data_IF_040413803266
#
_entry.id   IF_040413803266
#
_cell.length_a   1.000
_cell.length_b   1.000
_cell.length_c   1.000
_cell.angle_alpha   90.00
_cell.angle_beta   90.00
_cell.angle_gamma   90.00
#
_symmetry.space_group_name_H-M   'P 1'
#
loop_
_entity.id
_entity.type
_entity.pdbx_description
1 polymer ?
#
# COMPACT_ATOMS: atom_id res chain seq x y z
N UNK A 1 -39.24 31.27 -16.00
CA UNK A 1 -38.35 30.24 -15.87
C UNK A 1 -37.14 29.80 -16.22
N UNK A 2 -36.18 30.11 -15.22
CA UNK A 2 -34.47 30.42 -15.37
C UNK A 2 -34.13 28.63 -15.14
N UNK A 3 -33.79 27.90 -16.52
CA UNK A 3 -32.85 26.53 -16.59
C UNK A 3 -31.79 26.78 -15.59
N UNK A 4 -31.73 26.54 -14.41
CA UNK A 4 -30.39 26.30 -14.02
C UNK A 4 -29.58 24.97 -14.65
N UNK A 5 -28.38 25.39 -15.15
CA UNK A 5 -27.52 24.89 -16.48
C UNK A 5 -26.84 23.65 -15.21
N UNK A 6 -27.69 22.81 -15.24
CA UNK A 6 -27.27 21.23 -14.13
C UNK A 6 -25.83 20.57 -14.97
N UNK A 7 -25.02 20.74 -16.22
CA UNK A 7 -24.23 20.48 -16.60
C UNK A 7 -22.71 20.30 -15.96
N UNK A 8 -22.32 21.47 -15.06
CA UNK A 8 -20.87 21.94 -14.91
C UNK A 8 -20.30 21.42 -13.52
N UNK A 9 -21.19 20.38 -12.97
CA UNK A 9 -20.48 19.28 -12.06
C UNK A 9 -19.32 18.43 -12.35
N UNK A 10 -19.37 18.09 -13.62
CA UNK A 10 -18.46 16.70 -13.60
C UNK A 10 -17.13 17.19 -14.17
N UNK A 11 -16.35 18.29 -14.18
CA UNK A 11 -14.94 18.54 -14.69
C UNK A 11 -14.44 19.50 -13.21
N UNK A 12 -14.41 19.59 -11.79
CA UNK A 12 -13.91 20.41 -11.15
C UNK A 12 -13.15 19.02 -10.46
N UNK A 13 -13.12 18.23 -10.39
CA UNK A 13 -12.68 17.08 -9.89
C UNK A 13 -10.49 17.38 -9.69
N UNK A 14 -10.30 18.01 -10.43
CA UNK A 14 -8.79 18.23 -11.22
C UNK A 14 -8.30 19.64 -10.85
N UNK A 15 -8.91 20.77 -10.15
CA UNK A 15 -9.07 22.02 -9.75
C UNK A 15 -7.65 22.05 -8.24
N UNK A 16 -7.36 21.24 -7.70
CA UNK A 16 -6.74 20.98 -6.60
C UNK A 16 -5.34 21.22 -7.48
N UNK A 17 -4.32 22.55 -6.73
CA UNK A 17 -2.88 23.05 -7.03
C UNK A 17 -2.22 21.20 -6.10
N UNK A 18 -1.77 20.48 -7.03
CA UNK A 18 -0.57 19.58 -7.09
C UNK A 18 0.35 19.93 -5.63
N UNK A 19 0.20 19.28 -4.21
CA UNK A 19 0.65 20.11 -3.13
C UNK A 19 2.09 19.34 -3.36
N UNK A 20 3.39 20.54 -3.01
CA UNK A 20 4.87 20.11 -2.72
C UNK A 20 5.05 18.36 -2.90
N UNK A 21 4.47 18.15 -1.68
CA UNK A 21 4.75 16.31 -1.81
C UNK A 21 4.59 15.33 -2.93
N UNK A 22 3.41 15.48 -3.87
CA UNK A 22 3.07 15.11 -5.01
C UNK A 22 4.16 15.73 -5.86
N UNK A 23 4.25 16.53 -6.22
CA UNK A 23 5.05 17.06 -7.34
C UNK A 23 6.47 16.75 -7.02
N UNK A 24 6.95 16.60 -5.72
CA UNK A 24 8.54 16.24 -5.30
C UNK A 24 8.55 14.60 -5.60
N UNK A 25 7.59 13.43 -5.14
CA UNK A 25 7.50 12.52 -5.18
C UNK A 25 6.72 11.69 -6.68
N UNK A 26 6.32 12.68 -7.70
CA UNK A 26 6.62 11.85 -8.93
C UNK A 26 7.74 13.06 -9.63
N UNK A 27 8.66 13.55 -9.26
CA UNK A 27 10.18 14.32 -9.86
C UNK A 27 10.89 13.01 -9.34
N UNK A 28 10.52 12.61 -7.89
CA UNK A 28 11.58 11.30 -7.45
C UNK A 28 11.20 10.38 -8.04
N UNK A 29 10.11 9.95 -8.34
CA UNK A 29 9.55 8.59 -9.21
C UNK A 29 10.53 8.68 -10.25
N UNK A 30 10.29 9.78 -11.37
CA UNK A 30 10.72 9.92 -12.68
C UNK A 30 12.41 9.96 -12.66
N UNK A 31 12.97 10.69 -11.52
CA UNK A 31 14.56 10.78 -10.97
C UNK A 31 15.19 8.91 -10.85
N UNK A 32 14.48 8.42 -10.44
CA UNK A 32 14.88 7.22 -9.80
C UNK A 32 14.57 6.08 -11.04
N UNK A 33 13.50 6.13 -11.81
CA UNK A 33 13.19 5.60 -12.63
C UNK A 33 14.17 5.65 -14.03
N UNK A 34 14.78 6.68 -14.08
CA UNK A 34 15.83 6.86 -15.40
C UNK A 34 17.07 5.88 -14.84
N UNK A 35 17.06 5.87 -14.05
CA UNK A 35 18.03 4.75 -13.61
C UNK A 35 18.22 3.51 -14.31
N UNK A 36 16.57 3.17 -14.48
CA UNK A 36 16.56 1.61 -14.96
C UNK A 36 16.60 1.82 -16.42
N UNK A 37 16.53 2.39 -17.26
CA UNK A 37 16.44 2.98 -18.93
C UNK A 37 18.13 3.08 -18.91
N UNK A 38 18.61 3.47 -18.69
CA UNK A 38 20.18 3.33 -18.79
C UNK A 38 21.16 2.30 -18.73
N UNK A 39 21.20 1.64 -19.92
CA UNK A 39 22.04 0.37 -19.97
C UNK A 39 23.57 0.61 -19.58
N UNK A 40 23.79 1.72 -19.19
CA UNK A 40 25.37 1.55 -18.23
C UNK A 40 25.40 1.71 -16.63
N UNK A 41 23.90 1.77 -16.39
CA UNK A 41 24.22 1.73 -14.97
C UNK A 41 24.44 0.45 -14.68
N UNK A 42 24.96 0.20 -13.33
CA UNK A 42 25.22 -1.16 -12.94
C UNK A 42 24.30 -1.86 -12.18
N UNK A 43 23.54 -3.55 -12.38
CA UNK A 43 22.85 -4.08 -11.77
C UNK A 43 22.62 -3.57 -10.09
N UNK A 44 23.27 -3.93 -9.45
CA UNK A 44 23.75 -3.82 -8.10
C UNK A 44 23.21 -2.20 -7.86
N UNK A 45 23.45 -1.27 -8.52
CA UNK A 45 23.16 -0.11 -8.20
C UNK A 45 21.73 0.00 -8.57
N UNK A 46 20.98 -0.33 -9.45
CA UNK A 46 19.45 -0.62 -9.63
C UNK A 46 19.53 -1.40 -8.49
N UNK A 47 19.45 -2.15 -8.19
CA UNK A 47 18.97 -3.07 -7.10
C UNK A 47 19.29 -2.26 -5.48
N UNK A 48 20.27 -1.71 -5.23
CA UNK A 48 19.89 -0.99 -4.33
C UNK A 48 18.70 0.15 -3.86
N UNK A 49 18.99 0.73 -5.67
CA UNK A 49 17.68 2.03 -5.86
C UNK A 49 16.76 1.15 -5.43
N UNK A 50 16.38 0.29 -5.81
CA UNK A 50 15.00 -0.83 -5.71
C UNK A 50 14.22 -0.91 -4.62
N UNK A 51 15.13 -1.98 -3.56
CA UNK A 51 15.00 -3.15 -2.63
C UNK A 51 15.32 -2.08 -1.44
N UNK A 52 15.78 -1.02 -1.21
CA UNK A 52 16.49 0.27 -0.25
C UNK A 52 16.00 1.57 -0.41
N UNK A 53 16.71 1.69 -0.73
CA UNK A 53 16.63 3.37 -1.03
C UNK A 53 15.16 4.19 -1.49
N UNK A 54 14.84 3.80 -2.49
CA UNK A 54 13.56 4.00 -3.33
C UNK A 54 12.49 3.54 -1.97
N UNK A 55 11.88 2.81 -1.37
CA UNK A 55 10.96 2.38 -0.69
C UNK A 55 11.15 3.36 0.57
N UNK A 56 12.44 3.35 0.96
CA UNK A 56 12.73 4.33 2.26
C UNK A 56 12.64 5.60 2.34
N UNK A 57 12.69 6.46 0.92
CA UNK A 57 12.61 7.61 0.46
C UNK A 57 10.91 7.67 0.53
N UNK A 58 10.17 6.63 -0.23
CA UNK A 58 9.14 7.02 -0.70
C UNK A 58 7.80 6.67 0.79
N UNK A 59 8.69 6.18 1.47
CA UNK A 59 7.76 5.46 2.86
C UNK A 59 7.96 6.87 3.34
N UNK A 60 8.77 7.55 3.48
CA UNK A 60 9.22 8.77 4.08
C UNK A 60 8.40 9.80 4.03
N UNK A 61 7.91 9.88 2.49
CA UNK A 61 7.14 11.37 1.96
C UNK A 61 5.59 10.64 2.80
N UNK A 62 5.38 9.53 2.24
CA UNK A 62 3.78 8.68 2.37
C UNK A 62 3.63 9.25 3.84
N UNK A 63 4.57 8.78 4.61
CA UNK A 63 4.82 8.98 6.41
C UNK A 63 4.41 10.57 6.56
N UNK A 64 5.10 11.45 6.39
CA UNK A 64 5.09 12.58 6.34
C UNK A 64 3.75 13.16 5.71
N UNK A 65 3.54 12.39 5.02
CA UNK A 65 1.83 13.17 4.24
C UNK A 65 0.45 12.77 4.80
N UNK A 66 0.93 11.88 5.29
CA UNK A 66 -0.07 11.41 6.21
C UNK A 66 -0.60 12.03 7.81
N UNK A 67 0.88 11.90 8.40
CA UNK A 67 0.67 13.19 9.90
C UNK A 67 0.44 14.08 9.41
N UNK A 68 1.02 15.22 8.25
CA UNK A 68 -0.36 16.10 7.88
C UNK A 68 -1.74 15.88 8.07
N UNK A 69 -1.90 15.18 7.44
CA UNK A 69 -3.43 14.96 7.38
C UNK A 69 -4.58 14.99 8.59
N UNK A 70 -3.60 13.80 9.38
CA UNK A 70 -3.80 13.60 11.09
C UNK A 70 -4.03 14.97 10.99
N UNK A 71 -3.31 15.85 11.87
CA UNK A 71 -2.97 17.20 12.75
C UNK A 71 -3.98 18.23 11.91
N UNK A 72 -4.46 17.94 10.50
CA UNK A 72 -5.54 18.81 9.81
C UNK A 72 -6.58 18.32 9.78
N UNK A 73 -7.16 17.24 10.25
CA UNK A 73 -8.05 16.90 10.02
C UNK A 73 -8.63 17.11 11.73
N UNK A 74 -10.33 17.81 11.67
CA UNK A 74 -11.09 17.68 13.22
C UNK A 74 -11.79 17.24 13.28
N UNK A 75 -11.90 15.77 12.37
CA UNK A 75 -13.05 14.99 12.78
C UNK A 75 -12.24 13.73 13.35
N UNK A 76 -12.67 13.01 14.42
CA UNK A 76 -11.93 12.17 15.58
C UNK A 76 -12.05 10.68 14.74
N UNK A 77 -13.10 10.42 13.85
CA UNK A 77 -13.05 9.02 12.99
C UNK A 77 -12.17 8.68 11.69
N UNK A 78 -12.00 10.80 11.13
CA UNK A 78 -10.83 10.50 9.55
C UNK A 78 -9.53 10.58 10.80
N UNK A 79 -9.45 10.96 11.85
CA UNK A 79 -8.40 11.04 12.59
C UNK A 79 -7.61 9.64 12.59
N UNK A 80 -8.85 8.99 13.30
CA UNK A 80 -8.56 7.32 13.66
C UNK A 80 -8.30 6.40 12.21
N UNK A 81 -8.78 6.78 11.32
CA UNK A 81 -8.84 6.25 9.94
C UNK A 81 -6.71 6.54 9.86
N UNK A 82 -6.54 7.99 9.24
CA UNK A 82 -5.33 8.20 9.35
C UNK A 82 -4.41 7.89 10.22
N UNK A 83 -4.83 7.47 11.62
CA UNK A 83 -3.57 7.26 12.61
C UNK A 83 -3.37 5.60 12.21
N UNK A 84 -4.01 4.34 11.78
CA UNK A 84 -4.20 3.15 11.53
C UNK A 84 -3.29 3.28 10.57
N UNK A 85 -3.46 4.14 9.46
CA UNK A 85 -2.56 4.42 7.89
C UNK A 85 -1.44 4.25 8.48
N UNK A 86 -1.21 5.56 9.34
CA UNK A 86 0.15 6.15 10.07
C UNK A 86 0.55 4.99 10.63
N UNK A 87 0.28 4.58 11.63
CA UNK A 87 1.21 3.57 11.81
C UNK A 87 1.85 2.11 11.33
N UNK A 88 0.29 1.82 10.44
CA UNK A 88 0.73 0.52 9.08
C UNK A 88 1.97 1.01 8.08
N UNK A 89 2.40 2.47 7.81
CA UNK A 89 3.50 2.98 7.09
C UNK A 89 4.40 2.93 7.90
N UNK A 90 4.38 3.17 9.54
CA UNK A 90 5.87 3.57 10.25
C UNK A 90 6.75 2.14 10.43
N UNK A 91 5.58 0.88 10.54
CA UNK A 91 5.80 -0.43 10.96
C UNK A 91 6.72 -0.78 9.63
N UNK A 92 6.01 -0.30 8.43
CA UNK A 92 6.27 -0.75 6.71
C UNK A 92 8.25 -0.04 6.48
N UNK A 93 7.91 1.35 6.84
CA UNK A 93 9.48 1.96 6.97
C UNK A 93 10.59 1.49 7.91
N UNK A 94 10.20 1.25 9.07
CA UNK A 94 11.11 0.51 10.07
C UNK A 94 11.46 -1.03 9.79
N UNK A 95 10.89 -1.95 8.91
CA UNK A 95 11.18 -3.24 8.22
C UNK A 95 12.31 -2.98 7.58
N UNK A 96 11.76 -1.99 6.13
CA UNK A 96 13.07 -1.21 4.87
C UNK A 96 13.75 -1.03 5.71
N UNK A 97 14.51 0.08 6.62
CA UNK A 97 15.26 0.66 7.45
C UNK A 97 15.94 -0.05 8.21
N UNK A 98 15.17 -1.50 8.34
CA UNK A 98 16.05 -2.16 9.13
C UNK A 98 16.84 -3.41 8.01
N UNK A 99 15.46 -3.58 7.22
CA UNK A 99 16.67 -4.72 5.95
C UNK A 99 17.84 -3.44 5.22
N UNK A 100 18.12 -2.52 5.11
CA UNK A 100 18.76 -1.48 4.70
C UNK A 100 19.59 -1.17 5.57
N UNK A 101 20.30 -1.56 6.99
CA UNK A 101 21.04 -1.12 7.81
C UNK A 101 21.65 -2.92 8.42
N UNK A 102 20.37 -3.79 7.78
CA UNK A 102 20.66 -5.48 8.06
C UNK A 102 20.85 -6.12 6.78
N UNK A 103 20.86 -6.39 5.75
CA UNK A 103 20.73 -6.41 4.05
C UNK A 103 20.62 -8.24 4.16
N UNK A 104 21.76 -8.75 5.03
CA UNK A 104 21.67 -10.12 4.77
C UNK A 104 20.53 -10.48 5.82
N UNK A 105 19.74 -10.06 6.62
CA UNK A 105 18.86 -10.55 7.57
C UNK A 105 17.75 -10.93 6.56
N UNK A 106 17.35 -10.71 5.74
CA UNK A 106 15.86 -10.99 5.21
C UNK A 106 16.16 -12.24 4.50
N UNK A 107 17.56 -12.75 4.38
CA UNK A 107 17.97 -14.25 3.46
C UNK A 107 18.08 -15.33 4.59
N UNK A 108 17.94 -14.51 5.74
CA UNK A 108 17.54 -15.42 6.57
C UNK A 108 16.54 -16.17 6.93
N UNK A 109 16.29 -17.26 6.84
CA UNK A 109 14.90 -18.15 7.88
C UNK A 109 14.32 -17.02 8.72
N UNK A 110 15.02 -16.24 10.08
CA UNK A 110 14.20 -15.69 11.04
C UNK A 110 13.89 -14.17 10.85
N UNK A 111 14.25 -13.61 9.92
CA UNK A 111 14.36 -12.31 9.08
C UNK A 111 13.44 -12.80 8.20
N UNK A 112 13.06 -13.46 7.49
CA UNK A 112 11.74 -13.97 6.49
C UNK A 112 10.98 -13.72 7.37
N UNK A 113 10.43 -14.53 8.60
CA UNK A 113 9.60 -14.77 9.53
C UNK A 113 9.43 -13.37 9.98
N UNK A 114 10.34 -12.64 10.48
CA UNK A 114 9.85 -11.32 11.25
C UNK A 114 9.58 -10.60 9.88
N UNK A 115 9.71 -10.48 8.71
CA UNK A 115 9.19 -9.41 8.19
C UNK A 115 8.09 -9.90 7.70
N UNK A 116 7.25 -11.09 7.32
CA UNK A 116 6.15 -11.64 7.07
C UNK A 116 5.56 -11.00 8.08
N UNK A 117 5.66 -11.28 9.58
CA UNK A 117 5.31 -10.75 10.81
C UNK A 117 4.75 -9.54 10.61
N UNK A 118 5.63 -8.76 10.42
CA UNK A 118 5.54 -7.05 10.38
C UNK A 118 4.61 -6.60 9.08
N UNK A 119 4.64 -7.76 8.07
CA UNK A 119 3.51 -7.32 6.87
C UNK A 119 1.96 -7.88 7.22
N UNK A 120 1.89 -8.81 8.01
CA UNK A 120 1.03 -9.29 9.00
C UNK A 120 0.23 -8.33 9.66
N UNK A 121 1.04 -7.50 10.40
CA UNK A 121 0.41 -6.11 11.30
C UNK A 121 -0.06 -4.94 10.73
N UNK A 122 0.85 -4.85 9.37
CA UNK A 122 0.61 -3.92 8.64
C UNK A 122 -0.53 -4.02 8.36
N UNK A 123 -1.13 -5.42 7.41
CA UNK A 123 -2.75 -5.68 7.04
C UNK A 123 -3.75 -5.52 7.66
N UNK A 124 -3.48 -5.94 9.34
CA UNK A 124 -4.24 -6.18 10.08
C UNK A 124 -4.30 -4.49 10.32
N UNK A 125 -3.85 -3.35 10.07
CA UNK A 125 -4.05 -2.21 10.71
C UNK A 125 -4.64 -1.66 9.42
N UNK A 126 -4.43 -2.20 8.58
CA UNK A 126 -4.81 -1.39 7.29
C UNK A 126 -6.66 -2.04 7.02
N UNK A 127 -6.62 -3.24 7.25
CA UNK A 127 -8.03 -3.71 6.90
C UNK A 127 -8.82 -2.75 8.22
N UNK A 128 -8.43 -2.49 9.60
CA UNK A 128 -9.18 -2.02 10.67
C UNK A 128 -8.99 -0.40 10.45
N UNK A 129 -8.27 -0.10 9.58
CA UNK A 129 -8.43 1.10 8.76
C UNK A 129 -9.91 1.72 8.32
N UNK A 130 -10.12 0.43 7.27
CA UNK A 130 -11.24 0.83 6.36
C UNK A 130 -12.56 0.74 7.46
N UNK A 131 -12.74 0.55 8.69
CA UNK A 131 -14.01 0.38 9.44
C UNK A 131 -14.14 1.65 9.65
N UNK A 132 -13.24 2.28 10.05
CA UNK A 132 -13.56 3.61 10.99
C UNK A 132 -14.37 4.72 10.06
N UNK A 133 -14.21 4.99 8.63
CA UNK A 133 -14.43 6.09 8.24
C UNK A 133 -15.74 5.86 7.73
N UNK A 134 -17.40 5.46 8.49
CA UNK A 134 -18.82 5.63 8.09
C UNK A 134 -19.34 6.62 8.99
N UNK A 135 -19.67 8.06 8.66
CA UNK A 135 -20.73 8.81 9.43
C UNK A 135 -21.91 8.45 9.30
N UNK A 136 -22.25 7.95 8.51
CA UNK A 136 -23.84 7.51 8.25
C UNK A 136 -24.63 6.72 8.67
N UNK A 137 -24.12 5.99 9.34
CA UNK A 137 -23.89 4.44 10.24
C UNK A 137 -25.19 4.49 11.39
N UNK A 138 -26.32 3.63 10.89
CA UNK A 138 -27.24 3.23 12.14
C UNK A 138 -26.69 2.07 12.58
N UNK A 139 -27.32 1.51 13.99
CA UNK A 139 -26.54 0.61 15.29
C UNK A 139 -26.25 -0.44 14.10
N UNK A 140 -27.64 -0.97 13.06
CA UNK A 140 -27.19 -2.32 12.64
C UNK A 140 -25.99 -2.23 11.83
N UNK A 141 -25.70 -1.23 11.17
CA UNK A 141 -24.63 -1.17 10.52
C UNK A 141 -23.48 -0.77 10.81
N UNK A 142 -23.08 -0.78 12.69
CA UNK A 142 -22.17 -0.88 13.45
C UNK A 142 -22.03 -2.53 13.67
N UNK A 143 -22.86 -3.50 13.87
CA UNK A 143 -22.95 -4.62 13.69
C UNK A 143 -22.27 -5.44 12.69
N UNK A 144 -22.78 -4.63 11.59
CA UNK A 144 -21.76 -5.39 10.35
C UNK A 144 -20.70 -5.27 10.05
N UNK A 145 -20.34 -3.88 11.06
CA UNK A 145 -18.76 -3.58 10.52
C UNK A 145 -17.83 -4.28 11.56
N UNK A 146 -18.42 -4.86 12.27
CA UNK A 146 -17.61 -5.78 13.73
C UNK A 146 -17.46 -7.09 12.96
N UNK A 147 -18.54 -7.27 12.53
CA UNK A 147 -18.35 -8.57 11.68
C UNK A 147 -17.44 -8.69 10.83
N UNK A 148 -18.06 -7.99 9.47
CA UNK A 148 -16.70 -7.34 8.71
C UNK A 148 -14.63 -7.33 9.06
N UNK A 149 -14.77 -6.86 10.08
CA UNK A 149 -13.67 -6.49 10.44
C UNK A 149 -13.36 -8.03 10.90
N UNK A 150 -13.44 -9.14 12.30
CA UNK A 150 -13.41 -10.15 12.16
C UNK A 150 -13.60 -11.46 10.84
N UNK A 151 -14.23 -11.50 10.25
CA UNK A 151 -14.30 -12.02 8.63
C UNK A 151 -13.09 -10.55 8.22
N UNK A 152 -12.10 -10.16 8.10
CA UNK A 152 -11.14 -9.51 7.59
C UNK A 152 -9.54 -10.29 8.53
N UNK A 153 -9.72 -9.98 10.10
CA UNK A 153 -9.01 -10.69 10.96
C UNK A 153 -8.83 -12.08 11.02
N UNK A 154 -10.07 -13.03 10.39
CA UNK A 154 -10.07 -14.33 10.26
C UNK A 154 -9.33 -14.70 8.89
N UNK A 155 -10.05 -14.23 7.94
CA UNK A 155 -9.16 -14.25 6.65
C UNK A 155 -7.72 -14.16 6.92
N UNK A 156 -7.11 -13.22 7.07
CA UNK A 156 -5.86 -12.51 7.37
C UNK A 156 -4.66 -13.70 8.39
N UNK A 157 -5.72 -14.12 9.06
CA UNK A 157 -4.61 -15.15 10.55
C UNK A 157 -4.66 -16.33 9.58
N UNK A 158 -5.76 -16.82 8.42
CA UNK A 158 -5.72 -18.14 8.51
C UNK A 158 -4.90 -18.38 7.31
N UNK A 159 -4.72 -17.49 5.84
CA UNK A 159 -3.73 -17.33 5.32
C UNK A 159 -2.29 -17.16 5.64
N UNK A 160 -2.15 -16.36 6.69
CA UNK A 160 -0.96 -15.99 7.93
C UNK A 160 -0.30 -17.55 8.04
N UNK A 161 -1.42 -18.32 8.81
CA UNK A 161 -0.59 -19.45 9.51
C UNK A 161 -0.58 -20.54 8.42
N UNK A 162 -1.16 -20.52 7.20
CA UNK A 162 -1.22 -21.75 6.08
C UNK A 162 -0.36 -21.32 5.43
N UNK A 163 -0.08 -20.23 5.10
CA UNK A 163 0.96 -19.57 4.17
C UNK A 163 2.81 -19.77 4.17
N UNK A 164 2.58 -18.99 5.88
CA UNK A 164 3.79 -18.51 6.29
C UNK A 164 4.38 -19.52 7.42
N UNK A 165 3.45 -19.72 8.51
CA UNK A 165 3.87 -20.62 9.79
C UNK A 165 3.83 -21.71 9.41
N UNK A 166 3.02 -22.63 8.41
CA UNK A 166 3.14 -24.12 8.47
C UNK A 166 4.13 -24.06 7.10
N UNK A 167 4.03 -23.07 6.24
CA UNK A 167 5.62 -23.46 5.18
C UNK A 167 6.69 -23.07 6.06
N UNK A 168 6.96 -22.11 7.06
CA UNK A 168 8.20 -21.83 7.81
C UNK A 168 8.67 -23.26 8.34
N UNK A 169 7.71 -23.55 9.36
CA UNK A 169 8.20 -24.69 10.15
C UNK A 169 8.16 -25.77 9.66
N UNK A 170 7.37 -26.71 8.77
CA UNK A 170 7.79 -27.80 7.83
C UNK A 170 8.01 -28.08 6.25
N UNK A 171 7.91 -26.73 6.28
CA UNK A 171 8.52 -26.99 4.58
C UNK A 171 9.58 -25.94 4.22
N UNK A 172 10.42 -25.64 5.45
CA UNK A 172 11.25 -24.42 5.10
C UNK A 172 12.17 -24.33 3.74
N UNK A 173 12.65 -25.48 2.94
CA UNK A 173 12.87 -25.03 1.46
C UNK A 173 12.16 -24.52 0.48
N UNK A 174 10.99 -24.62 0.86
CA UNK A 174 9.77 -24.35 -0.22
C UNK A 174 9.74 -22.64 0.71
N UNK A 175 9.34 -22.30 1.65
CA UNK A 175 9.66 -21.04 2.01
C UNK A 175 10.18 -20.02 1.80
N UNK A 176 11.74 -20.66 2.00
CA UNK A 176 13.22 -20.05 1.12
C UNK A 176 13.13 -19.74 0.16
N UNK A 177 11.71 -19.83 -0.77
CA UNK A 177 11.55 -19.35 -1.99
C UNK A 177 10.98 -18.03 -2.55
N UNK A 178 10.52 -17.44 -1.28
CA UNK A 178 9.40 -16.69 -1.44
C UNK A 178 8.27 -16.78 -2.28
N UNK A 179 7.47 -17.73 -2.22
CA UNK A 179 6.18 -17.89 -3.15
C UNK A 179 5.32 -18.14 -1.96
N UNK A 180 5.68 -18.48 -0.76
CA UNK A 180 4.48 -18.80 -0.13
C UNK A 180 3.83 -17.46 0.52
N UNK A 181 4.74 -16.35 0.93
CA UNK A 181 4.97 -15.08 0.94
C UNK A 181 4.14 -14.27 -0.09
N UNK A 182 4.70 -14.22 -1.08
CA UNK A 182 3.94 -13.35 -2.51
C UNK A 182 2.94 -13.54 -2.78
N UNK A 183 2.67 -15.47 -2.50
CA UNK A 183 0.81 -15.77 -3.06
C UNK A 183 0.05 -14.95 -1.65
N UNK A 184 0.42 -15.01 -0.46
CA UNK A 184 0.11 -14.36 0.63
C UNK A 184 -0.23 -12.89 0.83
N UNK A 185 1.02 -12.29 0.17
CA UNK A 185 0.93 -10.48 -0.33
C UNK A 185 -0.46 -10.71 -1.12
N UNK A 186 0.15 -11.15 -2.20
CA UNK A 186 -0.82 -10.79 -3.47
C UNK A 186 -2.61 -11.21 -3.10
N UNK A 187 -2.91 -12.36 -2.32
CA UNK A 187 -4.16 -12.51 -1.91
C UNK A 187 -4.49 -11.44 -0.75
N UNK A 188 -3.89 -10.52 0.35
CA UNK A 188 -4.20 -9.57 1.10
C UNK A 188 -4.12 -8.41 -0.15
N UNK A 189 -3.50 -8.41 -0.52
CA UNK A 189 -4.08 -7.11 -2.21
C UNK A 189 -5.19 -6.88 -2.30
N UNK A 190 -5.39 -8.06 -2.91
CA UNK A 190 -6.75 -8.51 -3.74
C UNK A 190 -7.84 -8.58 -2.58
N UNK A 191 -7.67 -8.77 -1.46
CA UNK A 191 -8.60 -8.61 -0.02
C UNK A 191 -9.09 -7.08 -0.30
N UNK A 192 -7.90 -5.94 0.46
CA UNK A 192 -7.85 -4.77 0.35
C UNK A 192 -8.47 -3.98 -0.62
N UNK A 193 -7.71 -4.09 -2.28
CA UNK A 193 -8.27 -3.58 -3.47
C UNK A 193 -9.81 -3.69 -3.37
N UNK A 194 -10.49 -4.71 -2.90
CA UNK A 194 -12.25 -4.88 -2.94
C UNK A 194 -12.72 -4.28 -1.91
N UNK A 195 -12.43 -4.48 -0.40
CA UNK A 195 -13.04 -3.53 0.55
C UNK A 195 -12.46 -2.31 0.18
N UNK A 196 -11.36 -1.46 -0.09
CA UNK A 196 -11.16 -0.52 -0.79
C UNK A 196 -12.16 0.13 -1.98
N UNK A 197 -12.52 -0.39 -2.69
CA UNK A 197 -13.19 -0.70 -4.18
C UNK A 197 -14.81 -0.45 -3.60
N UNK A 198 -15.33 -1.41 -2.63
CA UNK A 198 -16.39 -1.24 -1.80
C UNK A 198 -16.34 -0.10 -1.16
N UNK A 199 -15.94 0.16 -0.25
CA UNK A 199 -16.15 1.85 0.27
C UNK A 199 -15.88 2.83 -0.84
N UNK A 200 -15.18 2.69 -1.79
CA UNK A 200 -15.43 3.84 -3.11
C UNK A 200 -16.78 3.99 -3.58
N UNK A 201 -17.34 2.73 -4.07
CA UNK A 201 -18.66 2.78 -4.72
C UNK A 201 -20.02 2.92 -3.30
N UNK A 202 -19.84 2.59 -1.77
CA UNK A 202 -20.85 3.15 -1.32
C UNK A 202 -20.76 4.57 -0.49
N UNK A 203 -19.72 5.22 -0.83
CA UNK A 203 -19.22 6.41 -0.04
C UNK A 203 -20.23 7.59 -0.76
N UNK A 204 -20.44 8.58 -0.60
CA UNK A 204 -21.59 9.54 -0.91
C UNK A 204 -20.61 11.00 -0.90
N UNK A 205 -19.57 10.79 -0.18
CA UNK A 205 -18.61 12.15 0.44
C UNK A 205 -17.65 12.18 -1.04
N UNK A 206 -17.48 12.84 -1.84
CA UNK A 206 -16.57 13.22 -2.66
C UNK A 206 -14.83 13.06 -2.13
N UNK A 207 -14.65 13.80 -1.36
CA UNK A 207 -13.39 13.59 -0.82
C UNK A 207 -12.81 12.10 -0.39
N UNK A 208 -13.77 11.56 0.27
CA UNK A 208 -13.89 9.95 0.69
C UNK A 208 -13.40 8.96 -0.53
N UNK A 209 -14.45 9.60 -1.52
CA UNK A 209 -14.56 8.50 -2.23
C UNK A 209 -12.98 8.66 -3.26
N UNK A 210 -12.49 10.04 -3.68
CA UNK A 210 -11.23 10.63 -3.73
C UNK A 210 -9.78 9.02 -2.71
N UNK A 211 -10.12 9.28 -1.78
CA UNK A 211 -9.13 8.45 -0.75
C UNK A 211 -9.35 7.07 -1.18
N UNK A 212 -10.61 6.42 -1.24
CA UNK A 212 -10.69 4.94 -1.36
C UNK A 212 -10.39 4.74 -3.35
N UNK A 213 -10.51 5.29 -3.76
CA UNK A 213 -9.92 5.66 -5.41
C UNK A 213 -8.50 5.19 -5.43
N UNK A 214 -7.77 6.37 -4.37
CA UNK A 214 -6.23 6.21 -4.94
C UNK A 214 -5.66 5.28 -4.18
N UNK A 215 -6.36 4.51 -2.67
CA UNK A 215 -6.14 3.62 -1.84
C UNK A 215 -6.36 2.25 -2.85
N UNK A 216 -7.39 1.90 -3.17
CA UNK A 216 -7.73 0.88 -4.86
C UNK A 216 -6.73 0.74 -5.57
N UNK A 217 -6.47 2.04 -5.69
CA UNK A 217 -5.47 1.97 -6.76
C UNK A 217 -3.89 1.51 -6.64
N UNK A 218 -3.52 1.90 -5.38
CA UNK A 218 -2.23 1.10 -4.60
C UNK A 218 -2.21 -0.40 -4.50
N UNK A 219 -3.21 -0.73 -4.03
CA UNK A 219 -3.56 -2.23 -3.99
C UNK A 219 -3.78 -2.47 -4.98
N UNK A 220 -4.03 -2.44 -5.96
CA UNK A 220 -3.83 -2.88 -7.80
C UNK A 220 -2.65 -2.91 -7.79
N UNK A 221 -1.80 -1.70 -7.69
CA UNK A 221 0.07 -1.89 -8.03
C UNK A 221 0.75 -2.89 -7.30
N UNK A 222 0.37 -2.41 -6.30
CA UNK A 222 0.85 -4.13 -5.34
C UNK A 222 1.07 -5.82 -5.57
N UNK A 223 -0.52 -5.63 -5.99
CA UNK A 223 -0.87 -7.58 -6.52
C UNK A 223 -0.30 -6.96 -8.09
N UNK A 224 -0.44 -6.79 -8.34
CA UNK A 224 0.21 -6.41 -9.98
C UNK A 224 1.52 -6.60 -9.94
N UNK A 225 2.92 -6.21 -8.48
CA UNK A 225 3.46 -6.23 -8.32
C UNK A 225 4.35 -7.37 -8.01
N UNK A 226 3.54 -7.88 -6.55
CA UNK A 226 3.68 -9.29 -6.43
C UNK A 226 3.49 -10.63 -7.50
N UNK A 227 2.24 -10.44 -7.82
CA UNK A 227 2.25 -11.33 -9.26
C UNK A 227 3.02 -11.20 -10.39
N UNK A 228 3.98 -10.28 -10.09
CA UNK A 228 4.67 -9.99 -11.33
C UNK A 228 5.95 -10.65 -10.98
N UNK A 229 6.28 -10.36 -9.71
CA UNK A 229 7.87 -11.06 -9.26
C UNK A 229 7.37 -12.22 -8.78
N UNK A 230 6.78 -12.93 -9.13
CA UNK A 230 6.08 -14.14 -8.34
C UNK A 230 6.04 -15.26 -9.94
N UNK A 231 5.77 -14.52 -11.05
CA UNK A 231 5.55 -15.19 -12.32
C UNK A 231 7.28 -15.40 -13.00
N UNK A 232 8.08 -14.02 -12.55
CA UNK A 232 9.57 -13.61 -12.70
C UNK A 232 10.13 -14.95 -12.21
N UNK A 233 10.06 -15.22 -10.65
CA UNK A 233 10.58 -16.13 -10.16
C UNK A 233 10.23 -18.00 -10.41
N UNK A 234 9.46 -17.99 -11.31
CA UNK A 234 9.41 -19.08 -12.02
C UNK A 234 10.05 -19.47 -13.46
N UNK A 235 10.45 -18.10 -13.53
CA UNK A 235 11.66 -18.35 -15.18
C UNK A 235 12.84 -18.17 -14.85
N UNK A 236 14.25 -18.80 -15.70
CA UNK A 236 15.41 -19.07 -15.87
C UNK A 236 16.25 -17.66 -15.98
N UNK A 237 15.39 -16.63 -16.22
CA UNK A 237 15.94 -14.87 -16.25
C UNK A 237 15.38 -14.29 -15.77
N UNK A 238 15.24 -14.78 -14.55
CA UNK A 238 15.01 -13.72 -13.59
C UNK A 238 15.53 -12.35 -12.92
N UNK A 239 16.94 -12.28 -13.07
CA UNK A 239 17.96 -11.36 -12.55
C UNK A 239 17.59 -10.36 -13.71
N UNK A 240 17.55 -10.78 -14.61
CA UNK A 240 17.55 -9.51 -15.79
C UNK A 240 16.85 -8.67 -15.99
N UNK A 241 15.38 -9.33 -16.26
CA UNK A 241 14.16 -9.12 -16.02
C UNK A 241 13.53 -8.07 -15.04
N UNK A 242 13.62 -8.47 -13.65
CA UNK A 242 13.44 -8.23 -12.14
C UNK A 242 14.05 -6.70 -12.05
N UNK A 243 15.23 -6.27 -12.36
CA UNK A 243 15.12 -4.91 -12.43
C UNK A 243 14.75 -3.91 -13.42
N UNK A 244 14.29 -4.47 -14.53
CA UNK A 244 13.19 -3.69 -14.82
C UNK A 244 12.01 -3.58 -14.58
N UNK A 245 11.20 -4.28 -13.72
CA UNK A 245 10.19 -4.06 -12.92
C UNK A 245 10.24 -3.56 -11.69
N UNK A 246 11.17 -3.04 -11.32
CA UNK A 246 11.62 -2.32 -9.99
C UNK A 246 10.90 -0.95 -9.78
N UNK A 247 10.87 -0.05 -10.93
CA UNK A 247 10.16 1.32 -10.92
C UNK A 247 8.42 0.61 -10.79
N UNK A 248 7.99 -0.38 -11.17
CA UNK A 248 6.32 -0.63 -10.50
C UNK A 248 6.44 -1.02 -8.91
N UNK A 249 7.15 -1.05 -8.44
CA UNK A 249 6.98 -0.96 -6.72
C UNK A 249 6.97 0.52 -6.35
N UNK A 250 7.17 1.33 -6.98
CA UNK A 250 7.34 2.72 -6.46
C UNK A 250 5.50 3.45 -6.87
N UNK A 251 5.15 2.71 -7.50
CA UNK A 251 4.04 3.01 -8.24
C UNK A 251 2.69 3.39 -7.30
N UNK A 252 2.52 1.92 -6.25
CA UNK A 252 1.93 2.21 -5.03
C UNK A 252 1.76 3.37 -3.91
N UNK A 253 3.30 3.55 -3.65
CA UNK A 253 3.32 4.87 -3.02
C UNK A 253 2.70 5.70 -3.34
N UNK A 254 2.94 6.71 -5.00
CA UNK A 254 2.21 7.66 -5.34
C UNK A 254 0.92 7.92 -4.98
N UNK A 255 0.32 6.72 -5.33
CA UNK A 255 -1.63 6.70 -5.10
C UNK A 255 -1.32 6.81 -3.48
N UNK A 256 -0.54 6.03 -2.46
CA UNK A 256 -0.61 6.43 -1.21
C UNK A 256 -0.68 8.17 -0.91
N UNK A 257 0.23 8.75 -1.40
CA UNK A 257 0.72 10.08 -1.17
C UNK A 257 -0.29 10.83 -1.66
N UNK A 258 -1.28 10.95 -3.19
CA UNK A 258 -2.27 11.27 -3.42
C UNK A 258 -3.31 11.10 -2.75
N UNK A 259 -3.67 10.12 -1.59
CA UNK A 259 -4.79 9.63 -0.93
C UNK A 259 -4.60 10.58 0.33
N UNK A 260 -3.07 10.60 0.94
CA UNK A 260 -2.76 11.19 1.70
C UNK A 260 -3.21 13.01 1.82
N UNK A 261 -2.43 13.44 0.36
CA UNK A 261 -2.30 14.86 0.50
C UNK A 261 -4.08 15.25 0.17
N UNK A 262 -4.60 14.91 -0.48
CA UNK A 262 -5.93 15.03 -0.82
C UNK A 262 -6.73 16.19 0.02
N UNK A 263 -6.86 17.35 -0.41
CA UNK A 263 -7.64 18.35 0.69
C UNK A 263 -9.38 17.91 0.80
N UNK A 264 -9.89 17.34 1.27
CA UNK A 264 -11.27 17.87 1.65
C UNK A 264 -11.53 19.30 1.08
N UNK A 265 -12.44 19.42 0.43
CA UNK A 265 -12.96 20.54 -0.53
C UNK A 265 -14.15 21.04 0.54
N UNK A 266 -13.44 22.04 1.72
CA UNK A 266 -14.43 22.63 2.75
C UNK A 266 -15.03 23.95 1.92
#
# INVERSE_FOLDING_TARGET
>A
MKFENKNNTRFKIFQGELNFFTVFSLFLYALFSLFYFFPFVPYQVTEYLSNSLGEVVFLSIVTISSLSTINLSQDAEEQRFWFAFQLAMLIWWFTYLASFIFPDSGSQLPGAIMYDGANYIIYLLLITMVEFNQKDFCIKQKRIRLKNWWIGLGVASLLFVILIIIQAFYFPENYATWYPSLIYYTCMDIYLLSRFFISYLRTSVLYWKGVYFWLSMAALGWAISDTTEMILQGDIDFWTQVSRTDPLWWIPFLFLIFAATRSADK
#
